data_IF_596912152669
#
_entry.id   IF_596912152669
#
_cell.length_a   1.000
_cell.length_b   1.000
_cell.length_c   1.000
_cell.angle_alpha   90.00
_cell.angle_beta   90.00
_cell.angle_gamma   90.00
#
_symmetry.space_group_name_H-M   'P 1'
#
loop_
_entity.id
_entity.type
_entity.pdbx_description
1 polymer ?
#
# COMPACT_ATOMS: atom_id res chain seq x y z
N UNK A 1 6.03 91.40 -25.12
CA UNK A 1 6.69 90.10 -25.68
C UNK A 1 7.05 89.60 -24.26
N UNK A 2 5.93 88.84 -23.81
CA UNK A 2 6.36 87.86 -22.30
C UNK A 2 6.45 86.66 -22.86
N UNK A 3 7.58 86.04 -22.44
CA UNK A 3 8.06 84.76 -21.97
C UNK A 3 7.23 84.01 -20.60
N UNK A 4 6.72 83.34 -21.48
CA UNK A 4 6.19 82.30 -20.23
C UNK A 4 7.03 80.87 -20.48
N UNK A 5 7.69 80.41 -19.14
CA UNK A 5 8.47 79.62 -18.70
C UNK A 5 7.54 78.43 -18.35
N UNK A 6 8.07 77.24 -19.49
CA UNK A 6 7.16 75.93 -18.63
C UNK A 6 7.65 75.72 -17.76
N UNK A 7 6.99 75.19 -16.73
CA UNK A 7 7.47 74.42 -15.59
C UNK A 7 7.09 73.05 -15.94
N UNK A 8 7.58 71.98 -16.37
CA UNK A 8 7.81 69.94 -15.92
C UNK A 8 7.85 69.88 -14.95
N UNK A 9 6.90 69.50 -14.31
CA UNK A 9 6.44 68.71 -13.05
C UNK A 9 6.76 67.21 -13.26
N UNK A 10 8.07 66.67 -12.95
CA UNK A 10 8.23 65.24 -12.96
C UNK A 10 7.76 64.83 -12.21
N UNK A 11 5.92 63.62 -12.17
CA UNK A 11 5.93 63.24 -11.55
C UNK A 11 6.24 61.30 -11.08
N UNK A 12 7.52 60.99 -9.84
CA UNK A 12 8.12 60.35 -9.92
C UNK A 12 7.05 58.98 -8.57
N UNK A 13 6.66 58.42 -9.61
CA UNK A 13 6.14 57.29 -9.01
C UNK A 13 6.82 55.89 -8.74
N UNK A 14 6.65 56.35 -6.76
CA UNK A 14 7.33 55.68 -6.10
C UNK A 14 6.41 54.38 -6.57
N UNK A 15 7.14 53.52 -7.47
CA UNK A 15 6.58 51.71 -6.77
C UNK A 15 7.11 51.45 -5.85
N UNK A 16 6.36 50.96 -4.83
CA UNK A 16 6.14 50.40 -3.55
C UNK A 16 6.90 49.21 -4.35
N UNK A 17 7.91 48.34 -4.07
CA UNK A 17 8.15 46.98 -4.47
C UNK A 17 7.67 45.95 -2.94
N UNK A 18 6.59 45.54 -3.29
CA UNK A 18 6.09 44.64 -2.12
C UNK A 18 7.27 43.44 -2.24
N UNK A 19 8.23 43.47 -1.00
CA UNK A 19 9.10 42.27 -1.13
C UNK A 19 8.25 41.11 -0.87
N UNK A 20 8.45 39.93 -1.61
CA UNK A 20 7.59 38.67 -0.87
C UNK A 20 8.09 38.37 0.30
N UNK A 21 7.07 38.55 1.17
CA UNK A 21 7.97 38.21 2.54
C UNK A 21 8.16 36.41 2.48
N UNK A 22 9.52 36.75 3.65
CA UNK A 22 10.21 36.37 4.04
C UNK A 22 8.70 34.83 4.36
N UNK A 23 8.74 33.35 4.02
CA UNK A 23 8.10 32.59 4.48
C UNK A 23 8.19 32.36 6.04
N UNK A 24 7.46 31.97 6.49
CA UNK A 24 7.27 31.79 8.37
C UNK A 24 8.43 30.81 8.26
N UNK A 25 9.42 30.63 9.44
CA UNK A 25 10.11 30.05 10.67
C UNK A 25 9.01 28.93 10.51
N UNK A 26 9.59 27.43 10.44
CA UNK A 26 8.54 26.49 11.07
C UNK A 26 8.57 26.95 12.36
N UNK A 27 7.52 26.47 13.20
CA UNK A 27 7.33 26.73 14.78
C UNK A 27 7.70 25.59 15.52
N UNK A 28 8.55 25.97 16.71
CA UNK A 28 9.18 24.93 17.25
C UNK A 28 7.96 24.24 18.55
N UNK A 29 7.82 22.89 18.34
CA UNK A 29 7.19 22.27 19.18
C UNK A 29 7.48 21.95 20.57
N UNK A 30 6.77 21.65 21.41
CA UNK A 30 6.54 20.43 22.45
C UNK A 30 6.26 18.92 21.99
N UNK A 31 7.32 18.22 21.60
CA UNK A 31 7.40 16.76 20.90
C UNK A 31 5.96 15.98 22.37
N UNK A 32 6.67 16.24 23.71
CA UNK A 32 6.21 15.50 25.20
C UNK A 32 4.63 15.94 24.95
N UNK A 33 4.37 17.47 24.84
CA UNK A 33 3.00 17.89 25.14
C UNK A 33 1.99 17.60 24.11
N UNK A 34 2.49 17.24 22.79
CA UNK A 34 2.05 16.67 21.55
C UNK A 34 1.52 15.36 21.37
N UNK A 35 2.69 14.37 22.61
CA UNK A 35 2.13 13.40 22.32
C UNK A 35 0.92 13.36 23.36
N UNK A 36 1.06 13.86 24.48
CA UNK A 36 0.32 13.37 25.76
C UNK A 36 -0.89 14.00 25.05
N UNK A 37 -1.27 15.19 24.19
CA UNK A 37 -2.54 15.82 23.55
C UNK A 37 -3.43 14.72 22.91
N UNK A 38 -1.76 14.46 21.99
CA UNK A 38 -2.70 12.83 20.49
C UNK A 38 -3.38 11.91 21.53
N UNK A 39 -2.33 11.47 22.21
CA UNK A 39 -3.17 10.03 23.03
C UNK A 39 -4.38 10.47 24.05
N UNK A 40 -4.51 11.32 24.31
CA UNK A 40 -5.85 11.87 24.32
C UNK A 40 -7.03 12.55 23.73
N UNK A 41 -6.54 12.82 22.61
CA UNK A 41 -7.32 13.43 21.48
C UNK A 41 -7.83 11.60 20.67
N UNK A 42 -6.91 11.65 20.35
CA UNK A 42 -7.28 10.19 19.77
C UNK A 42 -7.31 8.60 20.48
N UNK A 43 -7.44 8.59 21.19
CA UNK A 43 -7.54 7.61 22.29
C UNK A 43 -6.24 6.46 22.34
N UNK A 44 -4.91 6.71 22.15
CA UNK A 44 -4.06 5.73 21.56
C UNK A 44 -3.80 5.31 22.98
N UNK A 45 -3.44 3.52 23.12
CA UNK A 45 -3.27 2.95 24.16
C UNK A 45 -1.52 2.77 24.46
N UNK A 46 -1.51 2.82 25.75
CA UNK A 46 0.28 3.43 26.29
C UNK A 46 1.52 2.34 25.36
N UNK A 47 1.02 1.12 25.52
CA UNK A 47 1.77 0.45 24.37
C UNK A 47 1.94 1.03 23.02
N UNK A 48 1.33 1.89 22.53
CA UNK A 48 1.88 2.46 21.44
C UNK A 48 3.04 3.68 21.34
N UNK A 49 4.04 3.07 20.19
CA UNK A 49 4.92 4.46 20.74
C UNK A 49 5.32 5.61 19.73
N UNK A 50 5.71 6.85 20.33
CA UNK A 50 5.39 7.88 19.16
C UNK A 50 6.82 8.06 18.88
N UNK A 51 7.06 8.59 17.76
CA UNK A 51 8.28 9.37 17.28
C UNK A 51 7.74 10.28 16.16
N UNK A 52 7.87 11.67 16.44
CA UNK A 52 7.64 12.87 16.06
C UNK A 52 8.32 13.76 15.50
N UNK A 53 8.52 13.92 13.96
CA UNK A 53 9.12 14.67 13.33
C UNK A 53 9.24 15.79 14.16
N UNK A 54 10.02 16.97 13.41
CA UNK A 54 10.56 18.23 13.46
C UNK A 54 9.50 18.62 12.24
N UNK A 55 8.72 19.74 12.40
CA UNK A 55 7.86 20.79 11.44
C UNK A 55 8.53 20.66 9.99
N UNK A 56 8.50 20.59 8.87
CA UNK A 56 9.02 20.77 7.66
C UNK A 56 8.23 21.83 6.83
N UNK A 57 8.11 22.11 5.88
CA UNK A 57 7.39 23.14 4.75
C UNK A 57 6.40 22.19 4.66
N UNK A 58 5.31 23.21 4.07
CA UNK A 58 4.12 22.28 3.75
C UNK A 58 3.25 23.07 2.60
N UNK A 59 2.60 22.22 1.49
CA UNK A 59 2.16 23.06 0.45
C UNK A 59 0.58 23.72 1.06
N UNK A 60 0.54 23.95 1.75
CA UNK A 60 -0.53 24.96 2.96
C UNK A 60 -0.35 25.87 3.35
N UNK A 61 -0.39 27.08 2.69
CA UNK A 61 0.16 28.64 3.35
C UNK A 61 -0.16 28.51 4.73
N UNK A 62 0.88 28.90 5.42
CA UNK A 62 1.39 29.51 6.93
C UNK A 62 1.00 27.34 7.82
N UNK A 63 0.80 26.64 7.51
CA UNK A 63 1.27 25.55 7.54
C UNK A 63 2.33 24.41 7.45
N UNK A 64 3.16 24.13 8.30
CA UNK A 64 3.98 23.11 8.60
C UNK A 64 3.26 21.70 8.89
N UNK A 65 4.40 20.61 7.94
CA UNK A 65 3.64 19.36 7.94
C UNK A 65 4.75 18.82 9.57
N UNK A 66 3.64 18.51 10.18
CA UNK A 66 4.55 17.26 11.54
C UNK A 66 4.24 15.67 10.75
N UNK A 67 5.17 14.65 10.80
CA UNK A 67 4.77 13.41 10.80
C UNK A 67 5.07 12.51 12.01
N UNK A 68 3.83 11.83 12.91
CA UNK A 68 3.80 11.25 13.64
C UNK A 68 3.96 9.77 13.45
N UNK A 69 5.11 9.13 13.70
CA UNK A 69 5.28 7.82 13.51
C UNK A 69 4.47 7.08 14.60
N UNK A 70 3.74 5.95 14.00
CA UNK A 70 3.12 5.57 15.43
C UNK A 70 3.75 4.01 15.34
N UNK A 71 4.24 3.22 16.20
CA UNK A 71 4.27 1.62 16.57
C UNK A 71 3.70 0.89 17.57
N UNK A 72 3.75 -0.24 17.26
CA UNK A 72 2.96 -1.16 18.27
C UNK A 72 3.13 -2.73 17.62
N UNK A 73 4.83 -3.29 18.56
CA UNK A 73 4.91 -4.31 17.85
C UNK A 73 5.51 -4.37 16.25
N UNK A 74 4.67 -5.21 15.45
CA UNK A 74 4.91 -5.33 14.16
C UNK A 74 4.11 -4.55 13.25
N UNK A 75 3.25 -3.48 13.84
CA UNK A 75 2.26 -2.30 13.37
C UNK A 75 3.02 -1.24 13.41
N UNK A 76 3.02 -0.48 12.23
CA UNK A 76 3.51 0.85 11.96
C UNK A 76 2.86 1.59 11.37
N UNK A 77 2.32 3.18 11.55
CA UNK A 77 1.50 4.00 11.11
C UNK A 77 1.70 5.42 11.04
N UNK A 78 2.24 6.23 10.00
CA UNK A 78 2.32 7.78 9.97
C UNK A 78 1.22 8.09 9.88
N UNK A 79 1.22 9.44 10.77
CA UNK A 79 -0.13 10.21 11.27
C UNK A 79 0.99 11.59 10.71
N UNK A 80 0.02 11.98 9.50
CA UNK A 80 -0.19 13.48 8.94
C UNK A 80 -0.61 14.73 9.70
N UNK A 81 0.17 15.39 10.40
CA UNK A 81 -0.44 16.56 10.67
C UNK A 81 0.12 18.35 10.19
N UNK A 82 -0.12 19.30 10.41
CA UNK A 82 -0.32 20.13 10.00
C UNK A 82 -0.85 21.33 10.93
N UNK A 83 0.86 21.76 11.46
CA UNK A 83 0.62 22.58 12.27
C UNK A 83 0.72 24.31 11.97
N UNK A 84 0.39 24.87 12.31
CA UNK A 84 -0.08 26.71 12.28
C UNK A 84 1.69 27.03 12.69
N UNK A 85 1.45 27.98 11.90
CA UNK A 85 3.31 29.29 12.12
C UNK A 85 2.94 29.45 13.11
N UNK A 86 2.03 29.79 14.02
CA UNK A 86 2.11 30.56 15.37
C UNK A 86 1.95 29.28 16.33
N UNK A 87 2.01 27.86 16.31
CA UNK A 87 2.34 26.43 16.52
C UNK A 87 0.78 25.85 17.27
N UNK A 88 -0.20 26.83 17.68
CA UNK A 88 -1.20 26.85 18.28
C UNK A 88 -2.27 25.65 17.59
N UNK A 89 -2.39 25.86 16.62
CA UNK A 89 -3.67 25.19 16.12
C UNK A 89 -2.66 23.57 14.98
N UNK A 90 -3.35 23.22 15.19
CA UNK A 90 -3.08 21.23 14.42
C UNK A 90 -4.50 21.09 13.39
N UNK A 91 -4.21 20.53 12.25
CA UNK A 91 -5.19 19.57 11.66
C UNK A 91 -4.85 18.56 11.24
N UNK A 92 -5.32 17.45 11.45
CA UNK A 92 -5.32 16.60 11.44
C UNK A 92 -5.53 15.77 9.99
N UNK A 93 -5.16 14.97 8.85
CA UNK A 93 -6.02 15.10 7.35
C UNK A 93 -4.57 14.55 6.46
N UNK A 94 -5.13 14.37 5.18
CA UNK A 94 -4.31 13.84 4.06
C UNK A 94 -4.64 14.90 3.02
N UNK A 95 -3.68 15.80 3.21
CA UNK A 95 -3.37 16.17 1.81
C UNK A 95 -3.72 15.95 0.68
N UNK A 96 -4.68 16.30 -0.63
CA UNK A 96 -4.52 15.61 -1.78
C UNK A 96 -4.10 17.19 -2.88
N UNK A 97 -3.34 16.81 -3.90
CA UNK A 97 -2.73 17.55 -5.01
C UNK A 97 -3.67 17.40 -5.94
N UNK A 98 -4.59 17.95 -6.56
CA UNK A 98 -5.64 18.11 -7.16
C UNK A 98 -5.07 17.84 -8.88
N UNK A 99 -3.72 17.77 -9.28
CA UNK A 99 -3.07 17.99 -10.12
C UNK A 99 -2.31 16.35 -10.28
N UNK A 100 -2.94 15.53 -9.32
CA UNK A 100 -2.03 14.57 -9.61
C UNK A 100 -3.59 13.34 -8.69
N UNK A 101 -3.23 12.24 -9.75
CA UNK A 101 -4.05 11.05 -9.76
C UNK A 101 -3.71 10.63 -8.22
N UNK A 102 -5.33 10.30 -7.19
CA UNK A 102 -5.13 10.37 -5.76
C UNK A 102 -4.33 9.11 -5.47
N UNK A 103 -4.11 8.62 -5.90
CA UNK A 103 -2.98 6.92 -5.88
C UNK A 103 -1.40 6.63 -6.30
N UNK A 104 -1.34 7.49 -7.14
CA UNK A 104 -0.50 7.52 -7.63
C UNK A 104 0.91 7.06 -7.14
N UNK A 105 1.21 7.36 -5.85
CA UNK A 105 2.63 7.01 -4.63
C UNK A 105 2.30 5.62 -4.28
N UNK A 106 0.73 5.06 -4.23
CA UNK A 106 0.44 3.55 -3.87
C UNK A 106 0.86 3.09 -5.27
N UNK A 107 0.81 3.04 -6.30
CA UNK A 107 0.94 2.46 -7.59
C UNK A 107 2.50 2.81 -8.01
N UNK A 108 3.40 3.22 -7.47
CA UNK A 108 4.55 3.28 -7.74
C UNK A 108 4.89 2.30 -6.93
N UNK A 109 4.53 1.78 -6.13
CA UNK A 109 4.98 0.99 -4.78
C UNK A 109 4.61 -0.20 -4.63
N UNK A 110 3.58 -0.86 -5.59
CA UNK A 110 2.86 -2.06 -5.64
C UNK A 110 3.26 -2.85 -6.30
N UNK A 111 3.45 -4.09 -6.07
CA UNK A 111 4.13 -4.81 -7.16
C UNK A 111 3.05 -5.06 -8.56
N UNK A 112 3.63 -5.57 -9.40
CA UNK A 112 2.98 -5.61 -10.97
C UNK A 112 3.42 -7.32 -11.13
N UNK A 113 3.88 -8.02 -10.10
CA UNK A 113 4.12 -9.42 -10.86
C UNK A 113 4.39 -9.77 -9.28
N UNK A 114 4.09 -11.86 -9.31
CA UNK A 114 3.86 -12.41 -7.47
C UNK A 114 2.87 -13.43 -8.59
N UNK A 115 2.80 -14.52 -6.66
CA UNK A 115 1.70 -15.25 -6.85
C UNK A 115 0.84 -14.65 -7.70
N UNK A 116 0.15 -14.82 -8.54
CA UNK A 116 -0.94 -14.00 -9.06
C UNK A 116 -2.38 -15.12 -9.82
N UNK A 117 -3.51 -14.75 -9.99
CA UNK A 117 -4.61 -14.61 -10.75
C UNK A 117 -5.44 -13.76 -11.74
N UNK A 118 -5.77 -14.26 -13.07
CA UNK A 118 -6.08 -13.17 -13.79
C UNK A 118 -5.31 -12.80 -14.37
N UNK A 119 -5.86 -12.05 -16.09
CA UNK A 119 -4.27 -11.87 -17.04
C UNK A 119 -3.63 -10.64 -16.23
N UNK A 120 -2.27 -10.29 -16.52
CA UNK A 120 -1.47 -9.21 -16.05
C UNK A 120 -2.02 -8.04 -16.56
N UNK A 121 -2.41 -7.67 -17.68
CA UNK A 121 -3.03 -6.77 -18.25
C UNK A 121 -4.54 -6.15 -17.71
N UNK A 122 -5.00 -7.04 -17.08
CA UNK A 122 -6.15 -6.54 -16.52
C UNK A 122 -6.15 -5.22 -16.09
N UNK A 123 -7.28 -4.13 -16.78
CA UNK A 123 -7.34 -3.10 -16.00
C UNK A 123 -7.93 -2.60 -14.58
N UNK A 124 -7.84 -3.50 -14.02
CA UNK A 124 -8.42 -3.83 -12.42
C UNK A 124 -6.89 -4.72 -11.98
N UNK A 125 -6.33 -4.04 -11.41
CA UNK A 125 -5.13 -4.91 -10.66
C UNK A 125 -5.47 -4.58 -8.70
N UNK A 126 -5.39 -5.83 -8.59
CA UNK A 126 -5.88 -5.87 -6.70
C UNK A 126 -4.31 -6.90 -6.31
N UNK A 127 -3.85 -5.72 -5.38
CA UNK A 127 -2.58 -6.68 -4.38
C UNK A 127 -3.50 -6.47 -3.06
N UNK A 128 -3.11 -7.99 -2.62
CA UNK A 128 -3.97 -8.29 -1.12
C UNK A 128 -2.61 -8.83 -0.33
N UNK A 129 -2.49 -8.34 0.74
CA UNK A 129 -1.57 -8.52 1.95
C UNK A 129 -2.52 -9.30 2.64
N UNK A 130 -2.11 -10.42 2.88
CA UNK A 130 -2.97 -11.54 3.62
C UNK A 130 -1.76 -12.56 4.71
N UNK A 131 -2.74 -13.48 5.53
CA UNK A 131 -1.82 -13.92 6.54
C UNK A 131 -3.04 -15.10 6.43
N UNK A 132 -2.20 -16.26 5.99
CA UNK A 132 -2.88 -17.74 5.79
C UNK A 132 -3.53 -18.05 7.67
N UNK A 133 -2.90 -17.64 8.19
CA UNK A 133 -3.76 -17.86 9.82
C UNK A 133 -5.32 -16.94 10.07
N UNK A 134 -5.06 -15.72 9.31
CA UNK A 134 -6.53 -15.07 9.84
C UNK A 134 -7.58 -15.60 9.01
N UNK A 135 -8.90 -15.26 9.81
CA UNK A 135 -9.97 -15.75 9.49
C UNK A 135 -11.03 -15.13 8.45
N UNK A 136 -10.42 -13.45 8.70
CA UNK A 136 -11.18 -12.62 7.86
C UNK A 136 -10.49 -12.78 6.39
N UNK A 137 -8.60 -13.21 6.11
CA UNK A 137 -8.74 -13.56 4.93
C UNK A 137 -8.89 -15.02 4.31
N UNK A 138 -9.12 -15.94 4.90
CA UNK A 138 -10.10 -16.95 4.34
C UNK A 138 -11.12 -16.46 3.62
N UNK A 139 -12.51 -15.65 4.32
CA UNK A 139 -13.69 -14.99 4.03
C UNK A 139 -13.18 -14.45 2.58
N UNK A 140 -12.67 -13.12 2.39
CA UNK A 140 -12.00 -12.74 1.27
C UNK A 140 -11.57 -13.41 -0.02
N UNK A 141 -10.80 -14.39 0.93
CA UNK A 141 -10.07 -15.56 -0.37
C UNK A 141 -10.89 -16.29 -1.18
N UNK A 142 -12.09 -16.53 -0.07
CA UNK A 142 -13.11 -17.76 -0.81
C UNK A 142 -14.23 -16.49 -1.56
N UNK A 143 -14.33 -15.59 -1.30
CA UNK A 143 -15.11 -14.62 -2.11
C UNK A 143 -14.39 -13.82 -3.61
N UNK A 144 -13.03 -13.87 -3.25
CA UNK A 144 -12.49 -13.50 -4.65
C UNK A 144 -12.00 -14.69 -5.40
N UNK A 145 -11.95 -15.62 -5.27
CA UNK A 145 -11.89 -16.99 -5.66
C UNK A 145 -12.71 -17.25 -6.34
N UNK A 146 -13.79 -16.95 -6.65
CA UNK A 146 -15.20 -17.58 -6.87
C UNK A 146 -15.70 -16.47 -7.29
N UNK A 147 -16.21 -15.31 -6.75
CA UNK A 147 -16.87 -14.48 -7.43
C UNK A 147 -16.08 -13.68 -8.50
N UNK A 148 -15.26 -13.28 -8.27
CA UNK A 148 -14.31 -12.36 -9.43
C UNK A 148 -14.37 -13.12 -10.80
N UNK A 149 -13.77 -14.50 -10.66
CA UNK A 149 -13.41 -14.56 -12.24
C UNK A 149 -15.27 -14.94 -12.55
N UNK A 150 -16.17 -15.18 -12.31
CA UNK A 150 -17.25 -14.88 -12.49
C UNK A 150 -17.98 -14.22 -13.37
N UNK A 151 -17.84 -13.23 -12.18
CA UNK A 151 -18.07 -11.17 -12.44
C UNK A 151 -17.10 -11.02 -13.72
N UNK A 152 -16.37 -10.79 -13.40
CA UNK A 152 -15.18 -10.15 -14.30
C UNK A 152 -14.28 -10.95 -15.50
N UNK A 153 -14.32 -11.91 -14.96
CA UNK A 153 -13.17 -12.87 -16.00
C UNK A 153 -11.97 -12.23 -16.06
N UNK A 154 -11.41 -11.84 -17.61
CA UNK A 154 -10.01 -11.13 -17.82
C UNK A 154 -10.26 -10.02 -17.13
N UNK A 155 -10.65 -9.25 -16.40
CA UNK A 155 -10.91 -7.73 -15.94
C UNK A 155 -10.08 -7.38 -15.22
N UNK A 156 -9.59 -9.02 -14.07
CA UNK A 156 -9.71 -8.50 -12.46
C UNK A 156 -8.24 -9.32 -12.47
N UNK A 157 -6.97 -8.76 -12.02
CA UNK A 157 -6.01 -9.21 -11.93
C UNK A 157 -5.30 -8.92 -10.65
N UNK A 158 -5.36 -10.59 -9.86
CA UNK A 158 -4.92 -10.19 -8.85
C UNK A 158 -3.54 -10.93 -7.91
N UNK A 159 -2.97 -10.57 -7.47
CA UNK A 159 -1.58 -10.44 -6.72
C UNK A 159 -1.21 -10.78 -5.38
N UNK A 160 -0.60 -12.06 -4.57
CA UNK A 160 -0.89 -12.25 -3.26
C UNK A 160 0.66 -12.16 -3.12
N UNK A 161 0.50 -11.02 -1.78
CA UNK A 161 1.55 -10.65 -0.58
C UNK A 161 1.60 -11.20 0.30
N UNK A 162 2.44 -11.64 1.28
CA UNK A 162 2.32 -11.78 2.51
C UNK A 162 2.63 -10.99 3.32
N UNK A 163 1.67 -10.90 4.58
CA UNK A 163 1.73 -10.46 5.91
C UNK A 163 1.46 -11.09 6.78
N UNK A 164 2.32 -11.83 7.25
CA UNK A 164 1.51 -13.04 8.70
C UNK A 164 2.14 -11.88 9.33
N UNK A 165 0.58 -11.56 10.65
CA UNK A 165 0.96 -11.27 11.87
C UNK A 165 1.45 -12.23 13.15
N UNK A 166 2.64 -12.34 13.20
CA UNK A 166 3.35 -13.48 13.68
C UNK A 166 2.73 -13.62 16.01
N UNK A 167 2.46 -12.32 15.71
CA UNK A 167 2.43 -11.92 17.35
C UNK A 167 0.81 -12.43 17.88
N UNK A 168 -0.12 -12.78 16.66
CA UNK A 168 -1.30 -12.83 17.31
C UNK A 168 -1.18 -14.61 16.20
N UNK A 169 -0.80 -14.56 15.11
CA UNK A 169 -1.05 -15.62 14.58
C UNK A 169 -0.17 -16.81 14.37
N UNK A 170 0.56 -17.97 15.01
CA UNK A 170 1.75 -18.41 15.36
C UNK A 170 2.12 -19.30 14.25
N UNK A 171 1.44 -19.62 13.53
CA UNK A 171 1.72 -20.75 12.27
C UNK A 171 2.26 -20.11 11.26
N UNK A 172 1.21 -18.68 10.92
CA UNK A 172 1.42 -17.93 9.54
C UNK A 172 2.41 -18.12 8.90
N UNK A 173 3.50 -17.34 9.37
CA UNK A 173 4.73 -17.71 8.57
C UNK A 173 5.57 -18.89 8.00
N UNK A 174 5.30 -19.78 9.16
CA UNK A 174 5.26 -21.16 8.34
C UNK A 174 4.24 -21.77 7.44
N UNK A 175 3.40 -20.83 7.38
CA UNK A 175 2.49 -21.24 6.13
C UNK A 175 2.30 -20.28 5.20
N UNK A 176 2.89 -19.44 5.20
CA UNK A 176 3.71 -18.31 4.24
C UNK A 176 4.66 -18.53 3.12
N UNK A 177 5.77 -19.58 4.02
CA UNK A 177 7.11 -20.23 3.60
C UNK A 177 7.03 -21.50 3.02
N UNK A 178 5.61 -22.31 3.27
CA UNK A 178 5.09 -23.49 3.00
C UNK A 178 4.42 -22.82 1.57
N UNK A 179 3.50 -22.05 1.76
CA UNK A 179 2.78 -21.57 -0.02
C UNK A 179 4.29 -21.12 -1.06
N UNK A 180 5.09 -20.84 -0.43
CA UNK A 180 5.85 -20.24 -1.35
C UNK A 180 6.89 -21.64 -1.91
N UNK A 181 7.06 -22.22 -0.80
CA UNK A 181 8.36 -23.40 -0.90
C UNK A 181 7.54 -24.03 -2.33
N UNK A 182 5.95 -24.85 -2.41
CA UNK A 182 5.47 -25.25 -3.08
C UNK A 182 5.19 -24.34 -4.36
N UNK A 183 4.82 -22.99 -4.62
CA UNK A 183 5.33 -22.12 -5.70
C UNK A 183 6.18 -22.07 -6.44
N UNK A 184 7.82 -22.37 -5.87
CA UNK A 184 8.70 -22.38 -6.22
C UNK A 184 9.19 -23.87 -7.38
N UNK A 185 8.10 -24.77 -6.90
CA UNK A 185 8.11 -25.89 -7.99
C UNK A 185 7.06 -25.99 -8.69
N UNK A 186 6.15 -25.32 -8.35
CA UNK A 186 4.96 -25.02 -9.57
C UNK A 186 4.01 -23.88 -8.95
N UNK A 187 4.07 -22.88 -9.73
CA UNK A 187 3.39 -21.59 -9.29
C UNK A 187 2.08 -21.88 -9.43
N UNK A 188 1.42 -22.74 -10.17
CA UNK A 188 -0.13 -22.88 -9.92
C UNK A 188 -0.22 -24.21 -8.84
N UNK A 189 0.17 -24.65 -7.84
CA UNK A 189 0.58 -25.11 -7.03
C UNK A 189 0.19 -24.73 -5.43
N UNK A 190 1.34 -23.32 -5.79
CA UNK A 190 0.70 -22.33 -4.21
C UNK A 190 -0.85 -21.91 -4.69
N UNK A 191 -1.79 -21.99 -5.53
CA UNK A 191 -3.25 -21.37 -5.06
C UNK A 191 -3.96 -22.95 -5.08
N UNK A 192 -3.33 -23.88 -5.08
CA UNK A 192 -3.89 -25.14 -4.46
C UNK A 192 -3.70 -24.77 -2.86
N UNK A 193 -2.44 -24.73 -2.22
CA UNK A 193 -2.18 -25.07 -1.29
C UNK A 193 -3.12 -23.66 -0.56
N UNK A 194 -3.00 -22.63 -1.08
CA UNK A 194 -3.68 -21.18 -0.79
C UNK A 194 -5.25 -21.50 -0.92
N UNK A 195 -5.83 -22.15 -1.33
CA UNK A 195 -7.27 -22.68 -1.01
C UNK A 195 -7.17 -23.71 -0.27
N UNK A 196 -6.88 -24.49 0.12
CA UNK A 196 -6.87 -25.54 0.94
C UNK A 196 -6.33 -25.11 2.21
N UNK A 197 -5.58 -24.41 2.41
CA UNK A 197 -5.49 -23.99 3.77
C UNK A 197 -5.98 -22.97 4.75
N UNK A 198 -6.49 -22.48 3.30
CA UNK A 198 -7.92 -21.01 4.29
C UNK A 198 -8.99 -21.75 4.33
N UNK A 199 -9.47 -23.02 3.59
CA UNK A 199 -10.71 -23.96 3.67
C UNK A 199 -10.48 -24.96 4.63
N UNK A 200 -9.58 -25.41 5.46
CA UNK A 200 -8.89 -25.77 6.59
C UNK A 200 -8.63 -25.54 7.68
N UNK A 201 -8.85 -23.64 7.73
CA UNK A 201 -7.26 -23.34 8.84
C UNK A 201 -8.20 -23.79 10.19
N UNK A 202 -9.23 -24.00 10.64
CA UNK A 202 -9.51 -24.90 11.79
C UNK A 202 -8.76 -26.36 12.35
N UNK A 203 -8.51 -27.01 11.12
CA UNK A 203 -7.63 -27.80 11.16
C UNK A 203 -5.85 -27.83 11.63
N UNK A 204 -5.25 -26.88 11.39
CA UNK A 204 -4.19 -26.65 11.17
C UNK A 204 -3.50 -25.89 12.60
N UNK A 205 -2.38 -26.38 13.02
CA UNK A 205 -1.57 -25.97 14.09
C UNK A 205 -0.03 -25.66 13.77
N UNK A 206 0.84 -25.48 14.75
CA UNK A 206 2.10 -25.64 14.62
C UNK A 206 2.61 -27.07 14.35
N UNK A 207 2.12 -27.38 15.35
CA UNK A 207 2.34 -29.53 15.22
C UNK A 207 2.21 -30.22 14.31
N UNK A 208 1.17 -30.34 13.22
CA UNK A 208 1.07 -30.60 12.23
C UNK A 208 1.19 -29.77 10.85
N UNK A 209 0.96 -28.67 11.26
CA UNK A 209 1.35 -27.93 9.18
C UNK A 209 2.23 -28.63 8.39
N UNK A 210 3.55 -28.26 9.25
CA UNK A 210 4.45 -29.19 7.89
C UNK A 210 3.95 -30.38 7.70
N UNK A 211 3.25 -31.19 8.30
CA UNK A 211 2.65 -32.98 7.37
C UNK A 211 1.45 -32.40 6.41
N UNK A 212 1.02 -31.68 6.98
CA UNK A 212 -0.17 -30.98 5.95
C UNK A 212 0.07 -30.39 4.68
N UNK A 213 1.63 -29.75 4.81
CA UNK A 213 1.83 -29.04 3.71
C UNK A 213 2.43 -30.41 2.42
N UNK A 214 3.23 -31.37 3.54
CA UNK A 214 3.67 -32.35 2.14
C UNK A 214 2.86 -33.25 1.76
N UNK A 215 1.43 -33.16 2.54
CA UNK A 215 0.48 -33.98 2.01
C UNK A 215 0.22 -33.31 1.05
N UNK A 216 -0.26 -32.13 0.78
CA UNK A 216 -0.39 -31.34 -0.63
C UNK A 216 0.34 -31.45 -1.52
N UNK A 217 1.46 -31.82 -0.93
CA UNK A 217 2.98 -31.80 -2.06
C UNK A 217 2.94 -32.66 -3.27
N UNK A 218 2.31 -34.20 -2.44
CA UNK A 218 1.92 -35.15 -2.99
C UNK A 218 0.81 -34.98 -3.86
N UNK A 219 -0.11 -34.56 -3.81
CA UNK A 219 -1.38 -34.42 -4.12
C UNK A 219 -1.20 -33.95 -5.36
N UNK A 220 -0.48 -32.56 -5.27
CA UNK A 220 0.18 -32.03 -6.57
C UNK A 220 1.58 -32.60 -7.44
N UNK A 221 1.98 -33.65 -6.92
CA UNK A 221 3.32 -34.17 -7.37
C UNK A 221 4.54 -33.91 -7.49
N UNK A 222 4.48 -32.83 -6.63
CA UNK A 222 5.49 -32.44 -6.17
C UNK A 222 7.02 -32.68 -5.39
N UNK A 223 7.96 -32.51 -5.72
CA UNK A 223 9.38 -33.18 -4.95
C UNK A 223 9.00 -32.87 -3.69
N UNK A 224 8.84 -33.90 -2.71
CA UNK A 224 8.78 -33.92 -1.23
C UNK A 224 10.18 -33.53 -0.63
N UNK A 225 11.24 -34.20 -1.33
CA UNK A 225 12.88 -33.65 -1.05
C UNK A 225 12.95 -32.27 -0.82
N UNK A 226 12.44 -31.79 -1.85
CA UNK A 226 13.29 -30.43 -2.02
C UNK A 226 12.60 -29.57 -1.68
N UNK A 227 11.00 -29.94 -1.10
CA UNK A 227 9.81 -28.96 -0.35
C UNK A 227 10.52 -29.20 1.09
N UNK A 228 11.03 -30.53 1.73
CA UNK A 228 11.18 -30.43 3.09
C UNK A 228 12.92 -29.66 3.43
N UNK A 229 13.99 -29.95 2.16
CA UNK A 229 14.81 -28.91 2.76
C UNK A 229 14.17 -27.55 1.73
N UNK A 230 13.65 -27.00 1.70
CA UNK A 230 13.17 -25.36 1.36
C UNK A 230 12.54 -24.71 2.50
N UNK A 231 11.54 -25.86 3.13
CA UNK A 231 10.97 -25.72 4.50
C UNK A 231 11.88 -25.67 5.93
N UNK A 232 13.36 -26.31 6.05
CA UNK A 232 14.26 -26.73 7.06
C UNK A 232 15.08 -25.33 6.66
N UNK A 233 15.20 -25.30 5.70
CA UNK A 233 16.54 -24.01 5.28
C UNK A 233 16.04 -22.50 5.36
N UNK A 234 14.43 -22.50 5.63
CA UNK A 234 13.29 -21.36 5.63
C UNK A 234 13.91 -20.02 4.49
N UNK A 235 13.70 -21.31 2.96
CA UNK A 235 14.46 -20.56 1.77
C UNK A 235 13.94 -19.33 1.57
N UNK A 236 12.10 -18.98 1.72
CA UNK A 236 11.36 -17.69 1.18
C UNK A 236 11.42 -16.98 2.16
N UNK A 237 12.26 -16.71 3.53
CA UNK A 237 12.57 -15.64 4.86
C UNK A 237 12.37 -14.61 3.80
N UNK A 238 13.32 -14.28 3.53
CA UNK A 238 13.99 -13.19 2.35
C UNK A 238 13.10 -12.31 1.76
N UNK A 239 11.91 -13.33 0.50
CA UNK A 239 10.38 -12.80 0.34
C UNK A 239 9.97 -12.10 1.23
N UNK A 240 9.30 -13.23 2.01
CA UNK A 240 8.26 -13.02 2.90
C UNK A 240 8.60 -11.54 4.04
N UNK A 241 9.89 -11.14 4.00
CA UNK A 241 10.64 -9.95 4.61
C UNK A 241 10.17 -8.90 3.92
N UNK A 242 10.75 -9.08 2.24
CA UNK A 242 9.93 -8.02 1.84
C UNK A 242 8.68 -7.23 1.43
N UNK A 243 7.90 -8.58 1.45
CA UNK A 243 6.39 -8.26 1.60
C UNK A 243 6.11 -7.76 2.70
N UNK A 244 6.65 -7.93 4.04
CA UNK A 244 6.46 -7.26 5.17
C UNK A 244 6.60 -6.09 5.41
N UNK A 245 7.61 -6.02 4.65
CA UNK A 245 8.29 -4.28 4.83
C UNK A 245 7.81 -3.29 3.40
N UNK A 246 7.35 -4.07 2.81
CA UNK A 246 6.46 -2.97 1.24
C UNK A 246 4.95 -3.13 2.38
N UNK A 247 4.14 -3.78 2.90
CA UNK A 247 3.28 -3.63 3.65
C UNK A 247 3.42 -2.48 4.43
N UNK A 248 4.51 -2.34 5.18
CA UNK A 248 4.85 -1.00 6.21
C UNK A 248 4.87 0.09 5.33
N UNK A 249 5.46 0.33 4.20
CA UNK A 249 5.91 1.18 3.54
C UNK A 249 4.43 1.67 3.16
N UNK A 250 3.27 1.30 2.84
CA UNK A 250 2.17 1.28 2.09
C UNK A 250 1.14 1.24 3.39
N UNK A 251 2.06 1.36 4.44
CA UNK A 251 0.82 1.72 5.73
C UNK A 251 -0.66 0.50 6.59
N UNK A 252 0.36 -0.68 5.91
CA UNK A 252 -0.69 -1.91 6.38
C UNK A 252 -0.24 -1.98 7.57
N UNK A 253 -1.64 -2.28 8.27
CA UNK A 253 -1.76 -2.40 9.62
C UNK A 253 -2.40 -3.94 10.36
N UNK A 254 -3.36 -4.08 9.40
CA UNK A 254 -3.84 -5.93 9.38
C UNK A 254 -4.40 -6.58 8.54
N UNK A 255 -4.64 -7.74 8.57
CA UNK A 255 -4.98 -8.56 7.23
C UNK A 255 -6.33 -8.73 7.15
N UNK A 256 -7.33 -9.09 6.57
CA UNK A 256 -6.15 -8.80 4.84
C UNK A 256 -6.80 -7.14 4.77
N UNK A 257 -5.67 -6.52 3.89
CA UNK A 257 -5.93 -4.99 3.24
C UNK A 257 -5.55 -5.71 1.71
N UNK A 258 -5.83 -4.57 0.96
CA UNK A 258 -5.82 -4.91 -0.67
C UNK A 258 -5.96 -3.57 -1.17
N UNK A 259 -5.61 -3.38 -2.28
CA UNK A 259 -5.29 -2.11 -3.31
C UNK A 259 -5.94 -2.22 -4.47
N UNK A 260 -6.92 -1.64 -4.37
CA UNK A 260 -7.94 -2.19 -6.06
C UNK A 260 -7.15 -0.66 -6.52
N UNK A 261 -6.38 -0.75 -8.11
CA UNK A 261 -5.89 0.42 -8.95
C UNK A 261 -4.87 1.61 -7.35
N UNK A 262 -4.75 1.29 -6.88
CA UNK A 262 -3.49 1.90 -5.83
C UNK A 262 -4.56 2.63 -4.65
N UNK A 263 -6.11 2.32 -4.73
CA UNK A 263 -7.10 2.90 -3.60
C UNK A 263 -6.71 1.43 -2.06
N UNK A 264 -6.30 1.79 -1.02
CA UNK A 264 -6.38 0.77 -0.05
C UNK A 264 -8.05 0.74 0.33
N UNK A 265 -8.09 -0.43 0.97
CA UNK A 265 -9.38 -1.31 1.29
C UNK A 265 -8.71 -2.35 2.50
N UNK A 266 -9.68 -2.48 3.44
CA UNK A 266 -9.65 -3.16 4.98
C UNK A 266 -10.07 -4.28 5.03
N UNK A 267 -10.27 -5.20 5.79
CA UNK A 267 -11.29 -5.97 5.97
C UNK A 267 -11.34 -6.90 4.73
N UNK A 268 -12.20 -7.91 5.45
CA UNK A 268 -13.14 -8.63 4.05
C UNK A 268 -14.13 -8.01 4.06
N UNK A 269 -13.89 -7.24 2.82
CA UNK A 269 -15.15 -6.91 2.43
C UNK A 269 -16.83 -7.95 1.70
N UNK A 270 -17.89 -8.01 2.49
CA UNK A 270 -18.75 -8.50 1.62
C UNK A 270 -18.71 -8.00 0.33
N UNK A 271 -19.13 -9.32 -0.50
CA UNK A 271 -19.20 -9.61 -2.16
C UNK A 271 -20.06 -8.00 -2.94
N UNK A 272 -21.16 -7.74 -2.45
CA UNK A 272 -21.89 -6.36 -3.12
C UNK A 272 -20.61 -5.23 -2.59
N UNK A 273 -20.19 -4.67 -1.61
CA UNK A 273 -19.36 -3.88 -1.69
C UNK A 273 -17.88 -3.98 -2.56
N UNK A 274 -17.25 -5.20 -2.52
CA UNK A 274 -16.40 -5.24 -3.38
C UNK A 274 -16.07 -4.76 -4.94
N UNK A 275 -17.56 -5.54 -4.74
CA UNK A 275 -18.25 -5.88 -6.75
C UNK A 275 -18.44 -4.09 -7.14
N UNK A 276 -19.12 -3.62 -5.77
CA UNK A 276 -19.01 -1.97 -6.47
C UNK A 276 -18.44 -1.06 -6.26
N UNK A 277 -16.95 -1.89 -5.78
CA UNK A 277 -15.77 -0.70 -6.32
C UNK A 277 -14.89 -1.09 -6.67
N UNK A 278 -15.28 -2.49 -7.76
CA UNK A 278 -14.45 -2.33 -9.23
C UNK A 278 -15.43 -2.30 -9.80
N UNK A 279 -16.38 -2.14 -10.41
CA UNK A 279 -17.47 -1.34 -11.04
C UNK A 279 -17.26 -0.18 -11.10
N UNK A 280 -16.90 0.62 -9.97
CA UNK A 280 -16.49 2.16 -9.85
C UNK A 280 -14.87 2.50 -10.79
N UNK A 281 -14.44 1.16 -9.93
CA UNK A 281 -13.04 1.76 -10.99
C UNK A 281 -12.51 1.24 -12.31
N UNK A 282 -13.55 0.12 -12.69
CA UNK A 282 -13.69 0.44 -14.27
C UNK A 282 -14.34 1.37 -14.65
N UNK A 283 -14.88 2.02 -14.17
CA UNK A 283 -16.25 3.31 -14.95
C UNK A 283 -15.13 4.91 -14.65
N UNK A 284 -13.77 4.78 -13.91
CA UNK A 284 -13.69 5.56 -12.91
C UNK A 284 -12.67 7.22 -14.58
N UNK A 285 -13.05 8.15 -13.99
CA UNK A 285 -12.83 9.35 -14.94
C UNK A 285 -11.22 9.03 -15.40
N UNK A 286 -10.75 8.93 -16.55
CA UNK A 286 -9.49 8.87 -17.66
C UNK A 286 -8.58 9.70 -17.06
N UNK A 287 -9.00 10.57 -16.36
CA UNK A 287 -7.89 12.00 -16.20
C UNK A 287 -7.09 11.11 -14.76
N UNK A 288 -7.92 10.36 -14.13
CA UNK A 288 -7.54 10.12 -13.18
C UNK A 288 -6.52 8.05 -12.96
N UNK A 289 -6.81 7.67 -14.23
CA UNK A 289 -5.84 6.42 -14.77
C UNK A 289 -4.89 6.98 -14.63
N UNK A 290 -3.74 6.72 -13.62
CA UNK A 290 -2.33 6.98 -13.45
C UNK A 290 -1.51 6.31 -15.19
N UNK A 291 -0.55 6.54 -15.02
CA UNK A 291 0.48 6.43 -15.70
C UNK A 291 -0.02 4.60 -16.11
N UNK A 292 -1.05 4.73 -17.28
CA UNK A 292 -1.33 2.75 -17.82
C UNK A 292 0.22 2.62 -17.95
N UNK A 293 1.41 1.29 -17.48
CA UNK A 293 2.63 1.30 -17.44
C UNK A 293 2.70 1.50 -19.19
N UNK A 294 3.93 2.66 -19.10
CA UNK A 294 4.07 2.59 -21.10
C UNK A 294 4.33 1.20 -21.28
N UNK A 295 4.80 0.81 -22.28
CA UNK A 295 4.54 -0.83 -22.53
C UNK A 295 6.37 -0.21 -22.91
N UNK A 296 6.74 -0.67 -21.92
CA UNK A 296 8.33 -0.88 -21.60
C UNK A 296 8.64 -2.51 -22.86
N UNK A 297 9.24 -2.02 -23.83
CA UNK A 297 9.88 -2.89 -25.16
C UNK A 297 8.91 -3.34 -25.77
N UNK A 298 8.08 -2.39 -26.63
CA UNK A 298 8.11 -2.91 -28.10
C UNK A 298 9.27 -3.07 -28.57
N UNK A 299 9.99 -4.38 -28.41
CA UNK A 299 11.06 -4.89 -29.32
C UNK A 299 11.01 -5.05 -30.89
N UNK A 300 11.69 -3.94 -31.21
CA UNK A 300 10.90 -3.77 -33.07
C UNK A 300 12.11 -4.70 -33.77
N UNK A 301 11.65 -6.34 -33.79
CA UNK A 301 12.42 -6.69 -34.71
C UNK A 301 12.43 -6.52 -35.98
N UNK A 302 13.64 -6.39 -36.59
CA UNK A 302 13.65 -5.97 -37.84
C UNK A 302 13.52 -7.17 -38.94
N UNK A 303 12.93 -6.86 -39.97
CA UNK A 303 11.90 -7.19 -40.84
C UNK A 303 13.27 -7.74 -42.07
N UNK A 304 14.02 -9.25 -41.82
CA UNK A 304 14.87 -9.61 -42.17
C UNK A 304 14.47 -9.58 -43.72
N UNK A 305 14.85 -8.60 -44.73
CA UNK A 305 14.45 -8.40 -46.09
C UNK A 305 14.81 -9.93 -46.83
N UNK A 306 13.61 -10.06 -47.41
CA UNK A 306 13.50 -11.29 -48.85
C UNK A 306 13.97 -10.62 -49.95
N UNK A 307 15.31 -11.04 -50.23
CA UNK A 307 15.59 -11.20 -51.40
C UNK A 307 14.61 -11.53 -52.70
#
# INVERSE_FOLDING_TARGET
MRNIRSASLALAFFLAGVSPGAEPAPPKIDKAKWETFLRYAEGYAPAVKFDISDPSPSSVPGYFQVVVHLSNGESRLDRNYYVAADGNSIVNGTLWDLRQAPFADNLKKLPTAGYSFGPPDAPINIVLFSDFQCPYCSELAKTMRTELPKKYGDKVHVIFEDFPLTSRHPWARAAAESARCIGEQKPLAFWAFHDWIFDHQAEVNVGNLREKTLAIARQQSLDEAKLAACLDTHAPAKEIDKSIELARELQVQQTPTFFVNGRTETGALPWDRLSALIDFELNRPKEFSGPVAEKCCEVVIPKVGQK
#
